data_IF_285012453532
#
_entry.id   IF_285012453532
#
_cell.length_a   1.000
_cell.length_b   1.000
_cell.length_c   1.000
_cell.angle_alpha   90.00
_cell.angle_beta   90.00
_cell.angle_gamma   90.00
#
_symmetry.space_group_name_H-M   'P 1'
#
loop_
_entity.id
_entity.type
_entity.pdbx_description
1 polymer ?
#
# COMPACT_ATOMS: atom_id res chain seq x y z
N UNK A 1 9.12 12.16 0.09
CA UNK A 1 9.65 10.83 -0.13
C UNK A 1 10.11 9.64 -1.06
N UNK A 2 8.81 9.21 -1.93
CA UNK A 2 9.27 8.97 -3.38
C UNK A 2 8.93 7.32 -3.27
N UNK A 3 8.40 7.12 -2.29
CA UNK A 3 8.35 5.65 -1.99
C UNK A 3 7.35 4.76 -3.38
N UNK A 4 6.89 3.66 -3.75
CA UNK A 4 6.15 2.66 -3.94
C UNK A 4 5.23 2.02 -3.05
N UNK A 5 3.86 2.52 -3.45
CA UNK A 5 3.43 1.43 -2.43
C UNK A 5 2.44 0.34 -3.33
N UNK A 6 2.74 -0.50 -2.12
CA UNK A 6 1.81 -2.19 -3.00
C UNK A 6 0.77 -2.21 -1.51
N UNK A 7 -0.57 -1.92 -2.39
CA UNK A 7 -1.84 -2.60 -1.82
C UNK A 7 -1.98 -3.70 -1.50
N UNK A 8 -2.20 -4.47 -0.27
CA UNK A 8 -2.38 -6.06 0.03
C UNK A 8 -4.31 -5.88 0.20
N UNK A 9 -4.76 -6.88 -0.03
CA UNK A 9 -6.19 -6.59 0.23
C UNK A 9 -5.97 -8.03 1.42
N UNK A 10 -7.10 -7.42 2.51
CA UNK A 10 -7.65 -7.61 3.61
C UNK A 10 -7.51 -9.01 3.49
N UNK A 11 -8.30 -9.94 2.78
CA UNK A 11 -9.05 -11.23 2.42
C UNK A 11 -7.25 -12.20 2.52
N UNK A 12 -6.36 -11.40 1.97
CA UNK A 12 -5.13 -12.40 1.48
C UNK A 12 -5.30 -13.21 3.07
N UNK A 13 -4.50 -14.52 3.29
CA UNK A 13 -3.88 -15.07 3.68
C UNK A 13 -2.41 -14.88 3.99
N UNK A 14 -1.75 -15.79 5.25
CA UNK A 14 -0.27 -15.07 5.12
C UNK A 14 0.73 -15.91 4.18
N UNK A 15 0.62 -16.95 2.98
CA UNK A 15 1.06 -17.30 2.08
C UNK A 15 0.83 -16.40 1.01
N UNK A 16 0.07 -15.20 0.87
CA UNK A 16 -0.46 -14.85 -0.61
C UNK A 16 0.24 -13.68 -0.03
N UNK A 17 0.34 -12.99 1.44
CA UNK A 17 0.91 -11.93 1.80
C UNK A 17 2.37 -12.09 1.66
N UNK A 18 3.45 -13.48 1.89
CA UNK A 18 4.72 -13.13 1.75
C UNK A 18 5.32 -13.30 0.55
N UNK A 19 4.65 -13.90 -0.66
CA UNK A 19 4.70 -13.77 -2.01
C UNK A 19 4.42 -12.08 -2.44
N UNK A 20 3.64 -11.59 -1.86
CA UNK A 20 3.63 -10.07 -2.20
C UNK A 20 4.82 -9.51 -2.09
N UNK A 21 5.51 -9.54 -0.81
CA UNK A 21 6.43 -8.58 0.12
C UNK A 21 7.52 -9.34 -0.26
N UNK A 22 8.04 -10.84 -0.84
CA UNK A 22 8.94 -11.13 -1.49
C UNK A 22 8.99 -10.60 -2.92
N UNK A 23 8.11 -10.26 -3.46
CA UNK A 23 8.33 -9.99 -4.73
C UNK A 23 9.23 -8.14 -4.71
N UNK A 24 7.85 -7.39 -3.80
CA UNK A 24 8.39 -6.20 -4.12
C UNK A 24 9.36 -5.72 -3.10
N UNK A 25 10.27 -6.97 -2.40
CA UNK A 25 10.90 -6.22 -1.59
C UNK A 25 10.63 -5.20 -0.37
N UNK A 26 9.04 -5.39 -0.21
CA UNK A 26 8.76 -4.16 0.75
C UNK A 26 9.23 -4.18 2.22
N UNK A 27 9.78 -2.42 2.45
CA UNK A 27 10.53 -2.36 3.75
C UNK A 27 9.73 -1.68 4.38
N UNK A 28 8.07 -1.42 4.58
CA UNK A 28 7.27 -1.49 5.53
C UNK A 28 6.24 -1.93 5.20
N UNK A 29 5.19 -2.55 6.42
CA UNK A 29 4.28 -2.70 6.07
C UNK A 29 3.53 -1.90 7.41
N UNK A 30 2.22 -1.23 6.37
CA UNK A 30 1.20 -0.84 7.45
C UNK A 30 -0.13 -1.41 7.34
N UNK A 31 -0.40 -1.90 8.81
CA UNK A 31 -1.58 -2.56 9.19
C UNK A 31 -2.39 -2.59 10.31
N UNK A 32 -3.14 -2.95 10.61
CA UNK A 32 -4.50 -3.21 11.93
C UNK A 32 -4.11 -4.56 12.92
N UNK A 33 -4.38 -4.62 13.86
CA UNK A 33 -4.69 -5.53 15.19
C UNK A 33 -5.13 -6.50 14.50
N UNK A 34 -6.62 -6.47 13.60
CA UNK A 34 -7.19 -7.47 13.28
C UNK A 34 -6.79 -8.29 12.15
N UNK A 35 -5.74 -7.66 11.43
CA UNK A 35 -4.74 -8.04 10.06
C UNK A 35 -3.40 -8.71 10.59
N UNK A 36 -3.44 -7.98 11.77
CA UNK A 36 -1.90 -7.86 11.90
C UNK A 36 -1.05 -9.76 12.36
N UNK A 37 -2.20 -10.47 13.20
CA UNK A 37 -1.65 -11.82 13.14
C UNK A 37 -1.56 -13.17 11.71
N UNK A 38 -2.19 -12.25 10.63
CA UNK A 38 -1.86 -12.20 9.80
C UNK A 38 -0.01 -12.94 9.13
N UNK A 39 0.80 -12.03 9.27
CA UNK A 39 1.86 -12.00 9.22
C UNK A 39 3.11 -12.39 9.89
N UNK A 40 2.17 -12.96 11.13
CA UNK A 40 2.87 -13.83 12.24
C UNK A 40 3.70 -15.19 11.44
N UNK A 41 3.17 -15.67 10.39
CA UNK A 41 4.17 -16.70 9.84
C UNK A 41 4.46 -16.50 8.09
N UNK A 42 5.20 -15.33 7.94
CA UNK A 42 5.49 -14.53 6.75
C UNK A 42 7.17 -14.55 7.12
N UNK A 43 7.96 -14.84 6.46
CA UNK A 43 9.43 -14.95 7.11
C UNK A 43 9.43 -13.42 6.25
N UNK A 44 10.99 -13.39 7.00
CA UNK A 44 11.93 -12.11 6.98
C UNK A 44 10.69 -10.66 6.42
N UNK A 45 9.95 -10.53 7.63
CA UNK A 45 9.16 -9.23 7.97
C UNK A 45 9.83 -8.17 7.56
N UNK A 46 9.22 -7.24 6.94
CA UNK A 46 9.74 -6.03 7.07
C UNK A 46 8.96 -5.60 8.17
N UNK A 47 9.35 -4.30 8.60
CA UNK A 47 9.07 -3.21 9.58
C UNK A 47 8.17 -3.16 9.62
N UNK A 48 7.46 -3.20 10.93
CA UNK A 48 5.31 -3.24 10.65
C UNK A 48 5.12 -1.98 11.44
N UNK A 49 4.20 -1.10 11.22
CA UNK A 49 3.47 -0.40 11.48
C UNK A 49 2.06 0.01 11.66
N UNK A 50 1.64 -0.45 12.88
CA UNK A 50 0.58 -0.73 12.92
C UNK A 50 -0.64 0.55 13.74
N UNK A 51 -1.88 0.43 13.06
CA UNK A 51 -2.96 1.29 13.64
C UNK A 51 -3.65 1.26 14.36
N UNK A 52 -3.10 1.63 15.90
CA UNK A 52 -4.32 0.90 17.15
C UNK A 52 -5.32 1.78 17.27
N UNK A 53 -6.70 0.83 17.81
CA UNK A 53 -7.65 1.72 17.98
C UNK A 53 -7.26 1.80 20.01
N UNK A 54 -8.29 2.20 20.26
CA UNK A 54 -8.32 2.53 21.81
C UNK A 54 -8.16 1.13 23.19
N UNK A 55 -8.32 0.27 22.55
CA UNK A 55 -8.37 -0.79 23.63
C UNK A 55 -7.35 -1.91 23.27
N UNK A 56 -6.33 -1.34 21.77
CA UNK A 56 -5.67 -2.46 21.28
C UNK A 56 -3.99 -2.11 21.90
N UNK A 57 -3.47 -3.13 22.03
CA UNK A 57 -2.06 -3.50 22.50
C UNK A 57 -1.28 -3.24 21.29
N UNK A 58 0.14 -2.53 21.41
CA UNK A 58 1.16 -2.49 20.60
C UNK A 58 1.87 -3.77 20.72
N UNK A 59 2.06 -4.74 19.35
CA UNK A 59 2.99 -5.84 19.49
C UNK A 59 4.13 -5.84 20.01
N UNK A 60 5.51 -6.15 20.38
CA UNK A 60 6.71 -6.19 20.48
C UNK A 60 7.10 -5.96 19.33
N UNK A 61 8.19 -4.76 18.74
CA UNK A 61 8.98 -4.26 17.60
C UNK A 61 8.42 -3.98 16.28
N UNK A 62 6.79 -3.89 16.35
CA UNK A 62 5.88 -3.01 15.83
C UNK A 62 6.44 -1.43 15.97
N UNK A 63 5.76 -0.51 15.18
CA UNK A 63 5.92 0.82 14.91
C UNK A 63 4.42 1.03 15.69
N UNK A 64 3.77 1.83 16.76
CA UNK A 64 2.46 2.91 17.07
C UNK A 64 2.62 3.70 15.66
N UNK A 65 1.99 3.14 14.38
CA UNK A 65 1.64 4.52 13.58
C UNK A 65 0.90 5.71 13.76
N UNK A 66 -0.33 5.47 14.89
CA UNK A 66 -0.72 6.66 15.45
C UNK A 66 0.18 7.48 16.29
N UNK A 67 0.82 7.25 17.00
CA UNK A 67 1.61 7.95 18.02
C UNK A 67 2.68 8.57 17.00
N UNK A 68 3.50 7.82 16.31
CA UNK A 68 4.79 8.24 15.34
C UNK A 68 4.09 9.20 13.90
N UNK A 69 2.77 9.30 14.02
CA UNK A 69 2.62 10.04 12.57
C UNK A 69 2.05 11.67 13.40
N UNK A 70 1.19 11.68 14.86
CA UNK A 70 1.12 12.86 15.73
C UNK A 70 2.81 13.27 16.22
N UNK A 71 3.56 12.53 16.48
CA UNK A 71 5.00 13.38 16.88
C UNK A 71 5.61 13.73 15.39
N UNK A 72 5.67 13.35 14.18
CA UNK A 72 6.21 13.99 12.81
C UNK A 72 5.89 15.30 12.65
N UNK A 73 6.70 16.00 11.80
CA UNK A 73 6.66 17.01 11.42
C UNK A 73 5.60 17.00 10.36
N UNK A 74 4.69 17.99 10.33
CA UNK A 74 3.76 18.39 9.24
C UNK A 74 4.35 18.43 7.80
N UNK A 75 5.91 19.19 8.08
CA UNK A 75 6.58 19.58 6.74
C UNK A 75 7.00 18.40 6.56
N UNK A 76 6.96 18.06 5.34
CA UNK A 76 7.27 16.87 4.50
C UNK A 76 8.22 17.09 2.90
N UNK A 77 9.19 17.64 2.74
CA UNK A 77 9.23 18.10 1.21
C UNK A 77 9.35 16.75 0.33
N UNK A 78 8.57 17.60 -0.65
CA UNK A 78 7.97 16.03 -1.71
C UNK A 78 9.67 15.78 -2.70
N UNK A 79 9.98 14.72 -2.62
CA UNK A 79 11.11 14.24 -3.57
C UNK A 79 10.68 13.86 -4.60
N UNK A 80 11.32 14.81 -5.47
CA UNK A 80 11.00 14.89 -7.09
C UNK A 80 11.46 13.50 -7.72
N UNK A 81 10.86 13.17 -8.81
CA UNK A 81 11.05 11.97 -9.30
C UNK A 81 10.48 11.90 -11.32
N UNK A 82 11.03 11.07 -11.67
CA UNK A 82 10.92 11.26 -13.08
C UNK A 82 9.71 10.23 -13.62
N UNK A 83 9.08 10.68 -14.53
CA UNK A 83 7.83 9.86 -15.16
C UNK A 83 8.13 8.20 -15.36
N UNK A 84 9.27 7.93 -15.23
CA UNK A 84 9.61 6.01 -15.03
C UNK A 84 9.59 5.80 -14.35
N UNK A 85 9.74 6.83 -12.87
CA UNK A 85 9.98 6.05 -11.59
C UNK A 85 8.80 5.80 -11.21
N UNK A 86 8.23 4.40 -10.11
CA UNK A 86 7.09 3.69 -9.74
C UNK A 86 7.05 4.49 -8.59
N UNK A 87 5.46 4.63 -8.12
CA UNK A 87 4.65 5.05 -7.82
C UNK A 87 3.69 3.64 -6.84
N UNK A 88 3.48 2.58 -7.84
CA UNK A 88 2.72 1.47 -7.77
C UNK A 88 3.20 0.13 -7.54
N UNK A 89 3.19 -0.59 -7.28
CA UNK A 89 2.97 -2.22 -7.56
C UNK A 89 1.69 -2.97 -6.68
N UNK A 90 1.64 -3.20 -8.12
CA UNK A 90 0.50 -4.20 -8.00
C UNK A 90 0.39 -5.50 -8.56
N UNK A 91 -0.33 -6.84 -8.22
CA UNK A 91 -0.42 -7.57 -8.49
C UNK A 91 -1.98 -8.19 -8.74
N UNK A 92 -1.61 -9.05 -9.75
CA UNK A 92 -2.74 -9.99 -10.68
C UNK A 92 -2.98 -11.08 -9.82
N UNK A 93 -4.41 -11.52 -10.02
CA UNK A 93 -4.83 -12.49 -9.32
C UNK A 93 -4.28 -13.94 -9.61
N UNK A 94 -3.43 -13.88 -10.59
CA UNK A 94 -2.90 -15.38 -11.06
C UNK A 94 -3.18 -16.11 -11.11
N UNK A 95 -4.31 -16.18 -12.42
CA UNK A 95 -5.09 -17.41 -12.88
C UNK A 95 -4.50 -18.84 -13.70
N UNK A 96 -2.95 -18.68 -13.65
CA UNK A 96 -2.19 -19.22 -14.49
C UNK A 96 -0.96 -19.51 -14.03
N UNK A 97 -0.36 -19.19 -12.21
CA UNK A 97 0.07 -19.45 -11.98
C UNK A 97 0.80 -18.62 -10.71
N UNK A 98 1.87 -18.30 -9.98
CA UNK A 98 1.57 -17.32 -8.93
C UNK A 98 1.94 -15.79 -9.40
N UNK A 99 1.19 -15.37 -8.99
CA UNK A 99 0.62 -13.41 -8.74
C UNK A 99 2.08 -12.78 -9.48
N UNK A 100 2.26 -12.38 -10.04
CA UNK A 100 2.89 -11.60 -11.32
C UNK A 100 2.71 -9.97 -10.77
N UNK A 101 3.83 -9.23 -10.33
CA UNK A 101 3.68 -7.95 -9.78
C UNK A 101 3.72 -6.75 -11.14
N UNK A 102 2.94 -5.77 -11.06
CA UNK A 102 2.66 -5.00 -12.54
C UNK A 102 3.12 -3.57 -11.64
N UNK A 103 4.45 -3.01 -11.91
CA UNK A 103 5.07 -2.31 -12.00
C UNK A 103 4.34 -0.56 -12.51
N UNK A 104 3.71 0.03 -11.13
CA UNK A 104 2.89 1.41 -11.99
C UNK A 104 3.86 2.73 -12.05
N UNK A 105 4.37 3.07 -13.75
CA UNK A 105 5.15 4.46 -13.26
C UNK A 105 4.60 5.63 -13.24
N UNK A 106 4.66 6.52 -12.90
CA UNK A 106 3.87 7.59 -12.45
C UNK A 106 3.32 8.57 -13.70
N UNK A 107 4.59 7.80 -14.34
CA UNK A 107 3.66 8.71 -15.97
C UNK A 107 2.07 7.92 -16.69
N UNK A 108 2.05 6.72 -15.70
CA UNK A 108 0.59 6.12 -16.06
C UNK A 108 -0.76 7.25 -14.99
N UNK A 109 -0.12 7.94 -14.48
CA UNK A 109 -0.84 9.25 -13.83
C UNK A 109 -1.63 10.17 -14.88
N UNK A 110 -1.26 9.82 -16.17
CA UNK A 110 -2.01 10.60 -17.11
C UNK A 110 -3.08 9.59 -17.64
N UNK A 111 -3.00 8.39 -17.74
CA UNK A 111 -4.13 7.68 -18.47
C UNK A 111 -5.02 7.54 -17.11
N UNK A 112 -4.58 7.58 -15.85
CA UNK A 112 -5.71 7.10 -14.63
C UNK A 112 -6.49 8.86 -14.63
N UNK A 113 -5.87 10.08 -14.67
CA UNK A 113 -6.63 11.08 -14.69
C UNK A 113 -7.13 11.36 -16.35
N UNK A 114 -7.29 10.60 -17.49
CA UNK A 114 -7.88 10.23 -18.88
C UNK A 114 -8.88 9.29 -18.53
N UNK A 115 -9.21 7.87 -17.91
CA UNK A 115 -10.12 7.64 -17.26
C UNK A 115 -10.92 8.34 -16.45
N UNK A 116 -10.68 8.77 -15.46
CA UNK A 116 -11.58 9.38 -14.21
C UNK A 116 -12.46 10.41 -15.24
N UNK A 117 -12.02 11.31 -16.02
CA UNK A 117 -12.52 12.56 -16.38
C UNK A 117 -14.04 11.79 -17.43
N UNK A 118 -13.59 10.21 -18.03
CA UNK A 118 -14.77 10.00 -19.08
C UNK A 118 -15.58 9.43 -18.25
N UNK A 119 -15.58 8.84 -17.07
CA UNK A 119 -16.14 8.28 -16.32
C UNK A 119 -17.11 8.97 -15.36
N UNK A 120 -17.06 10.42 -15.61
CA UNK A 120 -18.08 11.58 -14.09
C UNK A 120 -19.21 11.63 -15.33
N UNK A 121 -20.34 11.68 -14.69
CA UNK A 121 -22.04 11.04 -15.27
C UNK A 121 -21.87 12.78 -15.88
N UNK A 122 -22.74 13.21 -16.90
CA UNK A 122 -22.50 14.56 -17.42
C UNK A 122 -23.45 15.34 -16.53
N UNK A 123 -23.20 16.47 -16.15
CA UNK A 123 -24.16 17.40 -15.41
C UNK A 123 -25.48 17.36 -15.97
N UNK A 124 -26.33 17.14 -15.01
CA UNK A 124 -28.02 16.95 -14.62
C UNK A 124 -27.61 18.40 -15.19
N UNK A 125 -27.76 19.12 -16.14
CA UNK A 125 -28.58 20.32 -16.93
C UNK A 125 -29.96 20.25 -16.00
N UNK A 126 -30.73 21.49 -14.99
CA UNK A 126 -31.38 21.88 -14.84
C UNK A 126 -31.86 23.00 -15.89
N UNK A 127 -32.80 22.49 -16.36
CA UNK A 127 -34.43 23.15 -17.26
C UNK A 127 -34.86 24.20 -16.31
#
# INVERSE_FOLDING_TARGET
IGAVYQPLFTAFGPKAIEHRLEYSAAKVVVTNPANRGKLDEVANLPRIATILGADDALRQGDIDFRAALAAASPACEPVMRRGQDLFMMMSTSGTTGLPKGVPVPLSALMAFGAYARCDRPAPRRHL
#
